data_IF_678071654363
#
_entry.id   IF_678071654363
#
_cell.length_a   1.000
_cell.length_b   1.000
_cell.length_c   1.000
_cell.angle_alpha   90.00
_cell.angle_beta   90.00
_cell.angle_gamma   90.00
#
_symmetry.space_group_name_H-M   'P 1'
#
loop_
_entity.id
_entity.type
_entity.pdbx_description
1 polymer ?
#
# COMPACT_ATOMS: atom_id res chain seq x y z
N UNK A 1 3.31 -20.68 -12.50
CA UNK A 1 3.94 -19.44 -12.09
C UNK A 1 3.27 -18.63 -11.24
N UNK A 2 2.09 -18.08 -11.40
CA UNK A 2 1.40 -17.07 -10.53
C UNK A 2 1.55 -17.64 -9.15
N UNK A 3 1.36 -18.66 -8.68
CA UNK A 3 1.64 -19.59 -7.10
C UNK A 3 3.19 -18.75 -6.30
N UNK A 4 4.38 -19.05 -7.31
CA UNK A 4 5.60 -19.43 -6.94
C UNK A 4 5.47 -17.64 -6.63
N UNK A 5 4.80 -16.79 -7.46
CA UNK A 5 5.08 -15.20 -7.49
C UNK A 5 4.00 -14.55 -5.86
N UNK A 6 2.97 -15.64 -5.39
CA UNK A 6 1.76 -15.02 -4.56
C UNK A 6 2.98 -15.32 -3.17
N UNK A 7 3.21 -16.70 -3.66
CA UNK A 7 3.91 -16.76 -2.25
C UNK A 7 5.27 -15.86 -1.93
N UNK A 8 5.97 -15.58 -3.25
CA UNK A 8 6.84 -14.41 -2.87
C UNK A 8 6.62 -13.12 -2.19
N UNK A 9 5.26 -12.84 -2.33
CA UNK A 9 4.76 -11.59 -1.88
C UNK A 9 3.88 -11.76 -0.50
N UNK A 10 3.66 -12.81 -0.19
CA UNK A 10 3.03 -13.43 1.37
C UNK A 10 4.36 -13.24 2.04
N UNK A 11 5.45 -13.67 1.47
CA UNK A 11 6.60 -13.64 2.29
C UNK A 11 6.90 -12.26 2.72
N UNK A 12 7.33 -11.38 1.62
CA UNK A 12 7.27 -9.94 2.05
C UNK A 12 6.12 -9.43 2.60
N UNK A 13 4.77 -9.73 2.26
CA UNK A 13 4.30 -8.68 3.32
C UNK A 13 4.41 -8.87 4.62
N UNK A 14 4.58 -10.47 5.12
CA UNK A 14 5.21 -10.98 6.50
C UNK A 14 6.32 -9.81 6.96
N UNK A 15 7.19 -9.98 6.10
CA UNK A 15 8.72 -9.11 6.72
C UNK A 15 8.14 -7.92 7.14
N UNK A 16 7.24 -6.95 6.08
CA UNK A 16 6.87 -5.37 6.53
C UNK A 16 5.98 -5.43 7.62
N UNK A 17 5.31 -6.63 7.66
CA UNK A 17 4.60 -6.26 9.17
C UNK A 17 5.13 -6.71 10.50
N UNK A 18 6.40 -7.38 10.54
CA UNK A 18 7.28 -7.49 11.38
C UNK A 18 8.42 -6.10 11.49
N UNK A 19 8.41 -5.27 10.43
CA UNK A 19 9.13 -4.02 10.26
C UNK A 19 8.35 -3.29 11.23
N UNK A 20 7.43 -3.09 10.79
CA UNK A 20 6.10 -2.05 11.34
C UNK A 20 6.02 -2.26 12.78
N UNK A 21 5.37 -4.11 12.86
CA UNK A 21 5.55 -3.89 14.51
C UNK A 21 6.87 -3.47 15.45
N UNK A 22 7.80 -3.87 15.10
CA UNK A 22 8.81 -3.25 15.58
C UNK A 22 9.44 -1.32 15.61
N UNK A 23 8.93 -0.50 14.77
CA UNK A 23 8.41 0.43 14.25
C UNK A 23 7.11 0.99 15.61
N UNK A 24 6.50 0.53 15.67
CA UNK A 24 5.43 0.55 16.70
C UNK A 24 6.00 0.60 18.08
N UNK A 25 6.65 -0.54 18.51
CA UNK A 25 7.30 -0.77 19.59
C UNK A 25 8.61 0.27 20.07
N UNK A 26 9.47 0.89 18.81
CA UNK A 26 10.62 1.94 18.83
C UNK A 26 9.53 3.13 19.34
N UNK A 27 8.55 3.57 18.51
CA UNK A 27 7.81 4.45 18.97
C UNK A 27 6.95 5.06 20.43
N UNK A 28 6.46 3.59 20.53
CA UNK A 28 6.00 3.91 22.22
C UNK A 28 7.15 4.25 23.51
N UNK A 29 8.65 2.65 23.11
CA UNK A 29 9.94 3.72 24.18
C UNK A 29 10.52 4.70 23.68
N UNK A 30 10.34 5.53 22.70
CA UNK A 30 10.91 6.93 22.51
C UNK A 30 9.89 7.28 23.09
N UNK A 31 8.55 7.57 23.15
CA UNK A 31 7.61 8.31 23.63
C UNK A 31 7.78 8.42 25.09
N UNK A 32 7.79 7.23 25.78
CA UNK A 32 7.50 7.54 27.50
C UNK A 32 9.27 8.04 27.70
N UNK A 33 10.15 7.78 26.99
CA UNK A 33 11.46 8.52 27.03
C UNK A 33 11.79 10.41 27.03
N UNK A 34 10.68 10.49 25.92
CA UNK A 34 10.32 12.01 25.98
C UNK A 34 9.41 12.51 26.85
N UNK A 35 8.55 12.02 27.34
CA UNK A 35 7.82 12.55 28.78
C UNK A 35 8.81 11.95 29.91
N UNK A 36 9.19 11.12 29.78
CA UNK A 36 10.59 11.18 31.05
C UNK A 36 11.73 12.58 30.92
N UNK A 37 12.07 12.86 29.74
CA UNK A 37 12.83 14.33 29.84
C UNK A 37 12.48 15.18 30.00
N UNK A 38 11.07 15.43 29.11
CA UNK A 38 10.39 16.62 29.98
C UNK A 38 10.08 16.61 30.99
N UNK A 39 9.54 15.63 31.59
CA UNK A 39 9.42 15.99 33.50
C UNK A 39 10.62 16.46 33.58
N UNK A 40 11.78 15.91 33.61
CA UNK A 40 13.07 16.23 34.21
C UNK A 40 13.76 17.91 33.78
N UNK A 41 12.05 18.70 32.83
CA UNK A 41 13.16 19.82 32.32
C UNK A 41 13.74 19.86 30.97
N UNK A 42 14.77 18.42 30.51
CA UNK A 42 15.30 18.61 29.97
C UNK A 42 14.79 18.75 28.28
N UNK A 43 14.49 19.76 27.93
CA UNK A 43 13.89 20.40 26.57
C UNK A 43 14.39 20.09 25.57
N UNK A 44 15.86 20.18 25.30
CA UNK A 44 17.07 20.00 24.32
C UNK A 44 16.22 18.24 24.06
N UNK A 45 16.41 17.43 24.78
CA UNK A 45 16.30 16.11 24.58
C UNK A 45 15.01 15.84 24.33
N UNK A 46 14.39 16.46 25.04
CA UNK A 46 12.76 16.22 24.55
C UNK A 46 12.43 16.63 22.93
N UNK A 47 12.87 17.78 23.07
CA UNK A 47 12.97 18.13 21.14
C UNK A 47 13.45 17.13 20.27
N UNK A 48 14.51 16.63 20.49
CA UNK A 48 15.20 15.34 19.41
C UNK A 48 14.30 14.31 19.42
N UNK A 49 13.89 13.66 20.52
CA UNK A 49 12.75 12.77 20.77
C UNK A 49 12.10 12.50 20.12
N UNK A 50 11.01 13.84 19.77
CA UNK A 50 9.69 13.90 19.29
C UNK A 50 9.86 14.17 17.90
N UNK A 51 11.09 14.89 17.29
CA UNK A 51 11.04 14.83 15.67
C UNK A 51 11.75 13.16 15.12
N UNK A 52 12.18 12.56 16.20
CA UNK A 52 12.79 11.01 15.68
C UNK A 52 11.26 10.18 16.08
N UNK A 53 10.02 10.53 16.99
CA UNK A 53 8.86 10.17 16.82
C UNK A 53 8.37 10.31 15.77
N UNK A 54 8.22 11.89 14.79
CA UNK A 54 7.53 12.33 13.45
C UNK A 54 8.30 11.68 12.82
N UNK A 55 9.42 11.62 12.61
CA UNK A 55 9.83 10.32 10.99
C UNK A 55 9.97 8.60 11.41
N UNK A 56 9.78 8.47 12.56
CA UNK A 56 8.82 7.28 13.00
C UNK A 56 7.18 6.73 12.45
N UNK A 57 6.76 7.60 12.92
CA UNK A 57 5.21 7.43 12.68
C UNK A 57 4.88 7.80 10.82
N UNK A 58 5.81 8.85 10.19
CA UNK A 58 5.65 8.70 8.56
C UNK A 58 5.90 7.67 7.90
N UNK A 59 7.21 6.86 8.40
CA UNK A 59 7.67 5.91 7.83
C UNK A 59 6.53 4.51 8.52
N UNK A 60 5.99 4.73 9.69
CA UNK A 60 4.91 3.48 9.69
C UNK A 60 3.76 3.96 8.84
N UNK A 61 3.51 5.13 7.94
CA UNK A 61 2.28 5.61 7.75
C UNK A 61 2.87 4.92 6.03
N UNK A 62 3.85 4.93 5.56
CA UNK A 62 4.34 4.64 4.39
C UNK A 62 4.06 3.36 4.17
N UNK A 63 5.03 2.34 5.40
CA UNK A 63 4.58 0.89 5.14
C UNK A 63 2.99 0.30 5.23
N UNK A 64 2.24 1.01 6.24
CA UNK A 64 1.09 0.72 5.61
C UNK A 64 -0.04 0.71 4.90
N UNK A 65 0.70 1.85 3.73
CA UNK A 65 0.18 1.71 2.64
C UNK A 65 0.87 0.64 1.83
N UNK A 66 2.31 0.35 1.75
CA UNK A 66 3.04 -1.15 1.01
C UNK A 66 2.54 -2.15 1.50
N UNK A 67 1.74 -2.41 2.90
CA UNK A 67 0.98 -3.57 2.85
C UNK A 67 -0.16 -3.73 2.37
N UNK A 68 -0.97 -2.20 2.50
CA UNK A 68 -2.40 -2.74 1.50
C UNK A 68 -2.40 -2.65 0.13
N UNK A 69 -1.18 -2.37 -0.42
CA UNK A 69 -0.62 -2.38 -1.91
C UNK A 69 -0.16 -3.97 -2.03
N UNK A 70 0.19 -4.44 -1.19
CA UNK A 70 0.41 -6.11 -1.29
C UNK A 70 0.06 -6.85 -1.37
N UNK A 71 -1.08 -6.72 -0.19
CA UNK A 71 -2.72 -7.30 0.09
C UNK A 71 -3.64 -7.53 -1.21
N UNK A 72 -3.79 -6.17 -1.83
CA UNK A 72 -4.78 -6.05 -3.11
C UNK A 72 -4.30 -6.68 -3.99
N UNK A 73 -2.78 -6.57 -4.57
CA UNK A 73 -1.92 -7.78 -5.30
C UNK A 73 -2.47 -9.27 -5.28
N UNK A 74 -2.29 -9.37 -3.76
CA UNK A 74 -2.09 -10.82 -3.63
C UNK A 74 -4.23 -11.34 -3.16
N UNK A 75 -4.55 -10.46 -3.54
CA UNK A 75 -5.95 -11.22 -3.27
C UNK A 75 -6.84 -11.40 -5.18
N UNK A 76 -6.11 -9.82 -6.14
CA UNK A 76 -5.79 -10.06 -7.19
C UNK A 76 -5.78 -11.44 -8.32
N UNK A 77 -3.94 -11.68 -7.70
CA UNK A 77 -3.77 -13.06 -8.04
C UNK A 77 -5.04 -14.06 -7.44
N UNK A 78 -4.97 -14.21 -6.70
CA UNK A 78 -5.62 -15.08 -5.98
C UNK A 78 -6.77 -15.10 -7.07
N UNK A 79 -8.02 -14.34 -6.68
CA UNK A 79 -9.27 -14.51 -8.24
C UNK A 79 -8.64 -14.85 -9.55
N UNK A 80 -7.19 -14.47 -9.99
CA UNK A 80 -6.79 -14.83 -11.25
C UNK A 80 -6.45 -16.02 -10.81
N UNK A 81 -5.79 -16.90 -10.19
CA UNK A 81 -5.41 -18.40 -10.00
C UNK A 81 -6.92 -18.80 -10.09
N UNK A 82 -7.75 -19.28 -9.21
CA UNK A 82 -9.09 -19.58 -9.44
C UNK A 82 -9.74 -19.36 -10.98
N UNK A 83 -9.67 -18.53 -11.61
CA UNK A 83 -10.20 -18.82 -13.11
C UNK A 83 -9.03 -19.17 -13.75
N UNK A 84 -8.20 -19.28 -13.55
CA UNK A 84 -6.90 -20.01 -14.37
C UNK A 84 -7.39 -21.48 -14.04
N UNK A 85 -7.64 -22.07 -13.12
CA UNK A 85 -7.55 -23.72 -12.82
C UNK A 85 -9.30 -23.86 -13.41
N UNK A 86 -10.46 -22.99 -13.51
CA UNK A 86 -11.34 -23.29 -14.20
C UNK A 86 -10.97 -23.61 -15.87
N UNK A 87 -10.62 -22.84 -16.37
CA UNK A 87 -9.86 -22.70 -18.20
C UNK A 87 -8.79 -24.10 -17.83
N UNK A 88 -8.49 -24.49 -17.18
CA UNK A 88 -7.66 -25.95 -17.60
C UNK A 88 -8.03 -26.99 -17.50
N UNK A 89 -9.46 -26.88 -16.75
CA UNK A 89 -10.11 -28.18 -16.86
C UNK A 89 -11.26 -28.27 -17.72
N UNK A 90 -11.73 -26.77 -18.18
CA UNK A 90 -12.58 -26.74 -19.89
C UNK A 90 -12.06 -26.80 -20.77
N UNK A 91 -10.26 -26.40 -21.07
CA UNK A 91 -9.87 -26.80 -22.13
C UNK A 91 -9.78 -28.16 -23.16
N UNK A 92 -9.80 -29.16 -22.27
CA UNK A 92 -10.31 -30.87 -22.31
C UNK A 92 -11.23 -31.11 -22.89
N UNK A 93 -12.69 -30.38 -22.02
CA UNK A 93 -13.81 -30.72 -22.50
C UNK A 93 -14.31 -29.89 -24.29
N UNK A 94 -13.49 -28.84 -24.13
CA UNK A 94 -14.08 -28.23 -25.76
C UNK A 94 -13.10 -28.89 -26.77
N UNK A 95 -12.02 -29.88 -26.28
CA UNK A 95 -11.59 -30.23 -27.29
C UNK A 95 -12.42 -31.94 -28.07
N UNK A 96 -12.82 -32.41 -26.89
CA UNK A 96 -13.84 -33.09 -26.84
C UNK A 96 -14.47 -33.28 -27.71
N UNK A 97 -15.30 -31.46 -27.36
CA UNK A 97 -16.62 -31.20 -28.08
C UNK A 97 -16.37 -31.10 -29.72
N UNK A 98 -15.04 -30.37 -29.79
CA UNK A 98 -14.49 -29.62 -31.18
C UNK A 98 -14.72 -31.35 -32.19
N UNK A 99 -14.17 -32.63 -31.07
CA UNK A 99 -13.74 -34.08 -31.63
C UNK A 99 -15.12 -34.43 -31.94
N UNK A 100 -16.20 -34.62 -31.23
CA UNK A 100 -17.58 -34.58 -31.59
C UNK A 100 -18.08 -33.93 -32.29
N UNK A 101 -18.39 -33.21 -32.98
CA UNK A 101 -18.83 -32.21 -34.02
C UNK A 101 -17.96 -32.57 -35.41
N UNK A 102 -16.80 -33.05 -35.48
CA UNK A 102 -15.92 -33.41 -36.53
C UNK A 102 -16.19 -34.62 -36.98
N UNK A 103 -16.63 -35.65 -36.17
CA UNK A 103 -17.14 -37.12 -36.35
C UNK A 103 -19.00 -36.76 -36.86
N UNK A 104 -19.19 -35.87 -36.56
CA UNK A 104 -20.78 -36.14 -36.65
C UNK A 104 -20.97 -35.24 -37.72
N UNK A 105 -19.76 -34.75 -38.40
CA UNK A 105 -19.88 -33.87 -39.72
C UNK A 105 -20.69 -34.51 -40.82
N UNK A 106 -19.60 -35.67 -40.98
CA UNK A 106 -20.46 -36.59 -42.23
C UNK A 106 -21.94 -37.54 -42.17
N UNK A 107 -22.58 -37.62 -40.93
CA UNK A 107 -23.63 -38.43 -40.57
C UNK A 107 -24.72 -37.37 -40.43
N UNK A 108 -24.62 -36.05 -39.42
CA UNK A 108 -25.60 -34.85 -38.84
C UNK A 108 -24.96 -34.14 -39.34
N UNK A 109 -24.73 -32.90 -40.05
CA UNK A 109 -23.85 -31.63 -40.40
C UNK A 109 -24.86 -30.69 -39.66
N UNK A 110 -26.36 -30.90 -39.74
CA UNK A 110 -26.86 -29.48 -38.89
C UNK A 110 -26.14 -29.35 -37.31
N UNK A 111 -26.42 -30.93 -36.73
CA UNK A 111 -25.78 -31.52 -35.53
C UNK A 111 -24.58 -31.21 -35.23
N UNK A 112 -23.24 -31.12 -36.13
CA UNK A 112 -22.17 -30.51 -36.02
C UNK A 112 -22.02 -29.12 -36.40
N UNK A 113 -22.75 -28.63 -36.99
CA UNK A 113 -22.95 -27.16 -37.21
C UNK A 113 -23.28 -26.08 -35.92
N UNK A 114 -24.65 -26.94 -35.02
CA UNK A 114 -24.57 -26.60 -33.76
C UNK A 114 -23.97 -26.77 -32.95
N UNK A 115 -23.06 -27.45 -32.46
CA UNK A 115 -22.12 -28.47 -31.70
C UNK A 115 -20.53 -27.39 -31.70
N UNK A 116 -20.25 -27.12 -32.53
CA UNK A 116 -19.21 -25.66 -33.23
C UNK A 116 -19.26 -24.45 -32.80
N UNK A 117 -21.13 -24.26 -33.14
CA UNK A 117 -21.03 -22.82 -32.44
C UNK A 117 -21.38 -22.93 -31.34
N UNK A 118 -21.36 -23.83 -30.40
CA UNK A 118 -21.37 -24.05 -28.56
C UNK A 118 -20.06 -23.74 -28.70
N UNK A 119 -18.94 -24.81 -29.34
CA UNK A 119 -17.86 -24.09 -28.88
C UNK A 119 -17.12 -22.91 -28.83
N UNK A 120 -17.55 -22.26 -30.17
CA UNK A 120 -17.11 -21.10 -30.67
C UNK A 120 -17.90 -19.95 -29.59
N UNK A 121 -18.94 -20.37 -29.01
CA UNK A 121 -19.56 -19.05 -27.56
C UNK A 121 -18.64 -19.33 -26.86
N UNK A 122 -18.62 -20.43 -26.34
CA UNK A 122 -17.75 -21.25 -24.97
C UNK A 122 -16.21 -19.87 -25.00
N UNK A 123 -15.60 -20.06 -26.49
CA UNK A 123 -14.26 -20.15 -26.88
C UNK A 123 -14.10 -18.23 -26.51
N UNK A 124 -15.03 -18.08 -27.27
CA UNK A 124 -15.17 -16.28 -27.31
C UNK A 124 -15.20 -16.05 -25.27
N UNK A 125 -16.29 -16.16 -25.18
CA UNK A 125 -16.90 -16.16 -24.00
C UNK A 125 -15.44 -15.93 -22.84
N UNK A 126 -14.89 -17.46 -22.74
CA UNK A 126 -13.75 -17.52 -21.96
C UNK A 126 -12.34 -16.24 -22.73
N UNK A 127 -12.22 -15.95 -23.98
CA UNK A 127 -11.65 -14.78 -24.51
C UNK A 127 -11.67 -13.31 -23.68
N UNK A 128 -13.21 -13.21 -23.88
CA UNK A 128 -13.98 -11.92 -23.26
C UNK A 128 -13.97 -11.93 -21.53
N UNK A 129 -13.68 -12.95 -21.06
CA UNK A 129 -13.88 -13.19 -19.68
C UNK A 129 -11.82 -12.93 -19.22
N UNK A 130 -11.49 -12.67 -19.91
CA UNK A 130 -9.68 -12.56 -19.54
C UNK A 130 -9.69 -11.30 -19.02
N UNK A 131 -9.28 -11.10 -17.58
CA UNK A 131 -8.83 -10.08 -16.40
C UNK A 131 -7.79 -9.39 -17.03
N UNK A 132 -8.36 -8.02 -18.31
CA UNK A 132 -7.05 -7.41 -18.48
C UNK A 132 -6.63 -6.54 -18.08
N UNK A 133 -5.49 -6.30 -18.25
CA UNK A 133 -4.58 -5.03 -17.56
C UNK A 133 -4.91 -4.14 -16.91
N UNK A 134 -5.94 -3.27 -17.92
CA UNK A 134 -6.31 -2.07 -18.29
C UNK A 134 -7.47 -1.70 -16.57
N UNK A 135 -8.37 -2.96 -16.42
CA UNK A 135 -9.16 -2.60 -15.52
C UNK A 135 -8.79 -2.93 -13.79
N UNK A 136 -7.59 -3.54 -13.76
CA UNK A 136 -7.05 -3.46 -12.53
C UNK A 136 -5.80 -2.52 -11.85
N UNK A 137 -6.21 -1.28 -12.66
CA UNK A 137 -5.87 0.35 -12.27
C UNK A 137 -6.02 1.01 -11.08
N UNK A 138 -7.38 -0.03 -10.19
CA UNK A 138 -7.86 0.69 -9.19
C UNK A 138 -6.83 1.54 -8.25
N UNK A 139 -6.72 2.73 -8.09
CA UNK A 139 -5.50 2.92 -6.42
C UNK A 139 -6.03 2.56 -5.54
N UNK A 140 -4.65 2.16 -4.59
CA UNK A 140 -4.88 1.49 -3.54
C UNK A 140 -5.80 2.75 -2.69
N UNK A 141 -5.52 3.92 -2.60
CA UNK A 141 -6.48 4.39 -1.64
C UNK A 141 -7.82 5.36 -2.47
N UNK A 142 -8.10 4.16 -3.53
CA UNK A 142 -9.78 4.93 -3.86
C UNK A 142 -10.19 3.11 -3.93
N UNK A 143 -11.69 3.53 -3.49
CA UNK A 143 -13.02 2.67 -3.81
C UNK A 143 -13.96 3.14 -5.07
N UNK A 144 -14.32 2.05 -5.15
CA UNK A 144 -15.07 1.98 -6.46
C UNK A 144 -16.44 2.05 -6.24
N UNK A 145 -17.45 2.58 -7.27
CA UNK A 145 -18.45 2.58 -6.97
C UNK A 145 -19.69 1.66 -6.30
N UNK A 146 -19.06 0.27 -6.70
CA UNK A 146 -19.43 -0.97 -5.94
C UNK A 146 -19.33 -1.08 -5.05
N UNK A 147 -17.37 -0.94 -4.40
CA UNK A 147 -16.96 -1.19 -3.08
C UNK A 147 -17.45 -0.48 -2.45
N UNK A 148 -17.77 0.93 -2.95
CA UNK A 148 -18.97 1.83 -1.51
C UNK A 148 -19.84 1.17 -0.67
N UNK A 149 -20.87 0.83 -2.32
CA UNK A 149 -22.20 -0.09 -1.61
C UNK A 149 -21.85 -1.14 -0.94
N UNK A 150 -20.69 -2.33 -1.00
CA UNK A 150 -20.36 -3.13 -0.18
C UNK A 150 -20.14 -2.75 1.28
N UNK A 151 -19.26 -1.90 0.96
CA UNK A 151 -18.53 -1.16 2.48
C UNK A 151 -19.94 -0.74 3.03
N UNK A 152 -20.65 -0.38 2.58
CA UNK A 152 -21.99 0.30 3.36
C UNK A 152 -22.58 -0.97 4.29
N UNK A 153 -23.11 -1.97 2.99
CA UNK A 153 -23.75 -3.03 3.15
C UNK A 153 -23.03 -3.35 4.68
N UNK A 154 -21.81 -3.94 4.39
CA UNK A 154 -21.00 -4.76 5.43
C UNK A 154 -20.75 -3.73 6.95
N UNK A 155 -20.92 -2.70 6.59
CA UNK A 155 -20.76 -1.74 7.84
C UNK A 155 -22.16 -1.59 8.77
N UNK A 156 -23.28 -2.14 8.10
CA UNK A 156 -24.76 -1.51 8.51
C UNK A 156 -24.98 -3.71 9.24
N UNK A 157 -24.37 -3.73 8.63
CA UNK A 157 -24.53 -5.78 9.02
C UNK A 157 -23.66 -5.52 10.53
N UNK A 158 -22.43 -5.44 10.43
CA UNK A 158 -21.53 -4.71 11.85
C UNK A 158 -22.60 -4.28 12.77
N UNK A 159 -22.95 -2.93 12.18
CA UNK A 159 -23.95 -2.59 13.70
C UNK A 159 -24.61 -3.15 13.99
N UNK A 160 -25.56 -3.91 13.06
CA UNK A 160 -26.76 -4.53 13.93
C UNK A 160 -26.31 -5.86 14.59
N UNK A 161 -25.50 -6.16 14.21
CA UNK A 161 -24.57 -7.66 15.10
C UNK A 161 -24.20 -6.79 16.65
N UNK A 162 -23.49 -5.70 16.53
CA UNK A 162 -22.94 -5.52 17.87
C UNK A 162 -24.52 -4.62 18.43
N UNK A 163 -25.43 -4.15 17.83
CA UNK A 163 -26.83 -4.13 18.82
C UNK A 163 -27.17 -4.95 19.07
N UNK A 164 -27.17 -6.08 18.58
CA UNK A 164 -27.98 -7.42 19.33
C UNK A 164 -27.50 -7.65 20.61
N UNK A 165 -26.15 -7.39 20.57
CA UNK A 165 -25.05 -8.42 21.61
C UNK A 165 -25.10 -6.74 22.37
N UNK A 166 -25.35 -5.74 22.88
CA UNK A 166 -25.44 -4.46 23.73
C UNK A 166 -26.41 -5.05 24.52
N UNK A 167 -26.45 -4.85 25.74
CA UNK A 167 -27.47 -5.16 26.75
C UNK A 167 -28.01 -3.72 26.86
N UNK A 168 -29.66 -4.08 27.21
CA UNK A 168 -30.31 -2.85 27.35
C UNK A 168 -30.20 -1.82 28.07
N UNK A 169 -30.36 -0.40 27.61
CA UNK A 169 -29.60 0.35 28.73
C UNK A 169 -30.63 0.48 30.09
N UNK A 170 -29.89 0.77 31.05
CA UNK A 170 -31.07 0.43 32.34
C UNK A 170 -31.90 1.41 32.40
N UNK A 171 -33.57 0.82 32.51
CA UNK A 171 -34.45 2.18 31.89
C UNK A 171 -34.24 2.73 33.64
N UNK A 172 -33.88 3.93 33.21
CA UNK A 172 -34.26 5.09 34.36
C UNK A 172 -36.26 5.06 34.72
N UNK A 173 -36.46 4.66 35.13
CA UNK A 173 -37.98 4.24 36.32
C UNK A 173 -37.83 5.93 36.30
N UNK A 174 -38.72 6.91 35.46
CA UNK A 174 -39.45 8.15 35.64
C UNK A 174 -40.67 7.67 36.98
N UNK A 175 -39.94 7.84 38.07
CA UNK A 175 -41.30 8.46 38.93
C UNK A 175 -41.52 9.73 39.41
N UNK A 176 -42.67 10.57 39.07
CA UNK A 176 -43.17 11.77 39.28
C UNK A 176 -42.86 11.72 40.82
N UNK A 177 -42.66 13.12 41.29
CA UNK A 177 -43.49 14.30 42.04
C UNK A 177 -42.71 14.57 43.32
N UNK A 178 -42.44 15.63 42.54
CA UNK A 178 -42.28 17.16 43.68
C UNK A 178 -41.63 17.01 44.99
N UNK A 179 -40.25 17.95 45.48
CA UNK A 179 -40.27 18.67 46.48
C UNK A 179 -38.95 19.89 46.51
N UNK A 180 -38.89 20.96 47.41
CA UNK A 180 -38.93 22.21 46.83
C UNK A 180 -37.33 22.77 46.46
N UNK A 181 -37.63 23.46 46.11
CA UNK A 181 -36.06 24.41 45.44
C UNK A 181 -35.47 24.88 46.47
N UNK A 182 -33.88 24.38 46.85
CA UNK A 182 -32.98 25.57 47.37
C UNK A 182 -32.23 26.05 46.47
N UNK A 183 -32.75 27.45 46.53
CA UNK A 183 -31.58 28.60 45.86
C UNK A 183 -30.15 28.77 46.57
N UNK A 184 -29.05 28.06 45.23
CA UNK A 184 -27.84 28.83 45.59
C UNK A 184 -27.68 29.52 44.46
N UNK A 185 -27.19 31.16 45.44
CA UNK A 185 -26.89 32.30 44.72
C UNK A 185 -25.84 32.84 44.32
N UNK A 186 -25.01 32.21 43.26
CA UNK A 186 -23.74 32.40 42.61
C UNK A 186 -23.48 34.02 42.77
N UNK A 187 -22.17 34.31 43.97
CA UNK A 187 -21.35 35.52 43.16
C UNK A 187 -20.79 35.62 42.49
N UNK A 188 -20.57 36.87 41.51
CA UNK A 188 -19.83 36.95 40.22
C UNK A 188 -18.57 36.85 40.50
N UNK A 189 -18.08 36.65 39.11
CA UNK A 189 -16.61 36.97 38.60
C UNK A 189 -16.76 37.18 37.34
N UNK A 190 -16.54 38.68 37.25
CA UNK A 190 -17.10 39.50 35.85
C UNK A 190 -16.48 38.58 34.84
N UNK A 191 -16.83 38.68 33.60
CA UNK A 191 -16.25 39.30 32.49
C UNK A 191 -17.43 39.85 31.76
N UNK A 192 -17.08 40.75 30.42
CA UNK A 192 -18.22 41.36 30.09
C UNK A 192 -19.35 40.99 28.53
N UNK A 193 -20.08 40.90 28.06
CA UNK A 193 -20.80 41.77 27.53
C UNK A 193 -20.28 41.68 26.33
N UNK A 194 -21.33 41.23 24.90
CA UNK A 194 -22.68 41.89 24.42
C UNK A 194 -23.64 40.71 23.71
N UNK A 195 -25.00 40.22 23.95
CA UNK A 195 -26.14 40.68 23.79
C UNK A 195 -26.32 40.95 22.14
N UNK A 196 -27.31 39.81 21.51
CA UNK A 196 -27.66 39.67 20.17
C UNK A 196 -28.26 38.28 20.01
N UNK A 197 -29.26 38.11 20.61
CA UNK A 197 -30.47 36.29 20.34
C UNK A 197 -30.89 36.83 18.74
N UNK A 198 -31.17 34.67 18.46
CA UNK A 198 -31.97 34.32 18.42
C UNK A 198 -32.12 33.51 17.35
N UNK A 199 -31.70 31.71 17.40
CA UNK A 199 -32.82 30.92 18.12
C UNK A 199 -31.74 29.54 17.02
N UNK A 200 -31.93 28.75 18.06
CA UNK A 200 -31.99 26.86 17.82
C UNK A 200 -30.94 26.39 17.35
N UNK A 201 -30.97 25.07 18.22
CA UNK A 201 -29.33 24.27 17.81
C UNK A 201 -29.73 23.28 17.21
N UNK A 202 -29.31 22.32 16.34
CA UNK A 202 -29.39 21.29 16.26
C UNK A 202 -27.94 20.82 16.05
N UNK A 203 -26.76 20.29 16.51
CA UNK A 203 -25.09 20.36 16.24
C UNK A 203 -24.66 19.22 15.08
N UNK A 204 -24.57 20.19 13.59
CA UNK A 204 -23.37 19.81 12.81
C UNK A 204 -22.52 20.23 13.38
N UNK A 205 -21.62 19.13 13.22
CA UNK A 205 -19.83 19.48 14.07
C UNK A 205 -19.55 20.26 12.15
N UNK A 206 -19.07 21.10 11.99
CA UNK A 206 -18.93 21.73 10.71
C UNK A 206 -17.62 21.74 11.11
N UNK A 207 -16.66 21.25 10.75
CA UNK A 207 -15.08 21.17 10.44
C UNK A 207 -14.75 22.15 9.19
N UNK A 208 -15.13 23.42 9.10
CA UNK A 208 -14.33 24.54 8.24
C UNK A 208 -12.91 25.06 9.59
N UNK A 209 -11.79 24.11 9.24
CA UNK A 209 -10.77 24.66 9.45
C UNK A 209 -10.04 24.55 8.50
N UNK A 210 -10.19 25.95 7.70
CA UNK A 210 -9.70 26.20 6.05
C UNK A 210 -8.34 26.78 6.38
N UNK A 211 -7.33 25.33 6.36
CA UNK A 211 -5.87 25.73 5.63
C UNK A 211 -5.82 25.51 4.52
N UNK A 212 -6.33 26.99 3.90
CA UNK A 212 -5.80 27.46 2.37
C UNK A 212 -4.16 27.18 1.84
N UNK A 213 -3.72 26.09 1.36
CA UNK A 213 -2.69 25.93 1.15
C UNK A 213 -2.84 26.84 0.05
N UNK A 214 -2.24 27.93 -0.67
CA UNK A 214 -1.79 29.15 -1.62
C UNK A 214 -0.81 27.66 -2.41
N UNK A 215 -1.23 28.02 -3.79
CA UNK A 215 -0.79 27.09 -5.02
C UNK A 215 0.76 27.33 -5.02
N UNK A 216 1.26 26.18 -3.97
CA UNK A 216 2.80 25.68 -4.48
C UNK A 216 2.35 24.12 -5.76
N UNK A 217 3.17 24.70 -7.07
CA UNK A 217 3.42 23.79 -7.71
C UNK A 217 3.70 22.23 -7.68
N UNK A 218 3.12 21.26 -7.11
CA UNK A 218 4.27 20.30 -6.73
C UNK A 218 4.54 19.83 -7.52
N UNK A 219 6.18 20.41 -7.90
CA UNK A 219 6.74 19.73 -8.62
C UNK A 219 7.29 18.10 -8.48
N UNK A 220 6.72 17.42 -9.01
CA UNK A 220 6.45 16.03 -9.09
C UNK A 220 8.21 15.46 -8.96
N UNK A 221 8.53 14.83 -8.02
CA UNK A 221 9.72 14.60 -7.30
C UNK A 221 9.56 13.13 -7.77
N UNK A 222 10.12 13.39 -9.54
CA UNK A 222 11.03 11.91 -9.90
C UNK A 222 11.55 11.36 -9.06
N UNK A 223 12.12 10.68 -8.06
CA UNK A 223 13.25 9.70 -7.62
C UNK A 223 13.14 8.88 -8.79
N UNK A 224 14.05 9.76 -10.07
CA UNK A 224 14.67 8.27 -10.83
C UNK A 224 15.99 7.58 -9.52
N UNK A 225 15.56 6.34 -9.39
CA UNK A 225 16.58 5.40 -8.71
C UNK A 225 17.32 5.12 -9.83
N UNK A 226 18.06 5.77 -10.47
CA UNK A 226 19.01 5.73 -11.13
C UNK A 226 19.76 4.44 -11.08
N UNK A 227 19.59 3.32 -11.26
CA UNK A 227 20.56 2.18 -11.20
C UNK A 227 22.23 2.48 -11.38
N UNK A 228 22.56 2.23 -9.89
CA UNK A 228 24.05 2.88 -10.10
C UNK A 228 24.50 2.27 -11.16
N UNK A 229 25.14 3.39 -12.29
CA UNK A 229 26.37 3.27 -13.06
C UNK A 229 27.29 2.34 -12.68
N UNK A 230 27.79 1.42 -13.49
CA UNK A 230 29.04 0.03 -13.46
C UNK A 230 30.06 1.37 -12.92
N UNK A 231 30.40 3.06 -13.08
CA UNK A 231 31.41 3.59 -13.25
C UNK A 231 31.01 3.83 -11.49
N UNK A 232 29.73 4.19 -11.07
CA UNK A 232 30.02 4.81 -9.74
C UNK A 232 30.00 3.33 -9.01
N UNK A 233 29.64 2.19 -9.11
CA UNK A 233 30.37 0.71 -8.09
C UNK A 233 31.75 0.67 -8.48
N UNK A 234 32.66 0.81 -9.44
CA UNK A 234 33.74 0.83 -9.84
C UNK A 234 35.02 1.73 -9.01
N UNK A 235 33.94 3.28 -9.10
CA UNK A 235 34.68 4.07 -8.74
C UNK A 235 34.72 4.37 -7.29
N UNK A 236 33.94 3.75 -6.57
CA UNK A 236 33.50 3.05 -4.67
C UNK A 236 34.27 1.84 -4.43
N UNK A 237 35.00 1.03 -5.48
CA UNK A 237 35.66 0.14 -5.46
C UNK A 237 37.16 0.40 -5.39
N UNK A 238 37.40 1.23 -5.94
CA UNK A 238 39.27 2.02 -6.21
C UNK A 238 38.88 2.94 -4.93
N UNK A 239 38.42 3.57 -4.24
CA UNK A 239 38.76 4.50 -3.37
C UNK A 239 38.96 2.81 -2.35
N UNK A 240 38.39 1.77 -2.48
CA UNK A 240 38.66 1.07 -1.58
C UNK A 240 39.83 0.18 -1.26
N UNK A 241 40.21 -0.28 -3.11
CA UNK A 241 41.41 -0.89 -3.05
C UNK A 241 42.90 0.12 -2.84
N UNK A 242 43.09 0.99 -2.38
CA UNK A 242 43.57 2.04 -2.72
C UNK A 242 44.92 2.41 -3.96
N UNK A 243 43.91 2.05 -5.17
CA UNK A 243 44.48 2.40 -6.33
C UNK A 243 45.17 1.56 -6.84
N UNK A 244 45.16 0.34 -6.38
CA UNK A 244 45.57 -0.90 -7.60
C UNK A 244 44.50 -1.92 -7.47
N UNK A 245 44.51 -2.24 -8.60
CA UNK A 245 42.86 -2.74 -9.52
C UNK A 245 43.79 -3.84 -10.29
N UNK A 246 43.16 -5.23 -9.88
CA UNK A 246 43.60 -6.19 -11.13
C UNK A 246 42.16 -6.37 -11.39
N UNK A 247 42.15 -6.24 -13.23
CA UNK A 247 41.18 -6.56 -14.05
C UNK A 247 40.29 -7.94 -13.74
N UNK A 248 41.02 -9.42 -13.75
CA UNK A 248 40.43 -10.53 -13.44
C UNK A 248 39.65 -10.36 -12.27
N UNK A 249 40.62 -9.92 -11.06
CA UNK A 249 39.84 -9.92 -9.80
C UNK A 249 38.37 -9.17 -9.67
N UNK A 250 38.44 -7.62 -10.60
CA UNK A 250 37.47 -6.92 -10.60
C UNK A 250 36.33 -7.46 -11.36
N UNK A 251 36.74 -7.80 -12.38
CA UNK A 251 35.63 -8.60 -13.42
C UNK A 251 34.95 -9.55 -12.51
N UNK A 252 35.36 -10.73 -11.62
CA UNK A 252 34.33 -11.53 -10.47
C UNK A 252 33.89 -11.08 -9.55
N UNK A 253 34.24 -9.64 -9.10
CA UNK A 253 33.80 -9.26 -7.87
C UNK A 253 32.40 -8.15 -8.33
N UNK A 254 32.81 -7.37 -9.34
CA UNK A 254 31.68 -7.19 -9.89
C UNK A 254 30.67 -7.51 -10.94
N UNK A 255 30.56 -8.98 -11.20
CA UNK A 255 30.54 -9.85 -12.28
C UNK A 255 29.73 -9.12 -13.29
N UNK A 256 31.15 -8.21 -13.99
CA UNK A 256 31.04 -7.70 -15.21
C UNK A 256 31.92 -8.32 -16.11
N UNK A 257 31.76 -7.74 -17.33
CA UNK A 257 32.85 -8.21 -18.42
C UNK A 257 34.34 -7.38 -18.14
N UNK A 258 35.21 -7.60 -18.66
CA UNK A 258 36.88 -7.32 -18.67
C UNK A 258 36.83 -5.55 -19.36
N UNK A 259 35.90 -5.84 -20.28
CA UNK A 259 36.08 -4.96 -22.10
C UNK A 259 34.58 -3.73 -21.27
N UNK A 260 34.00 -4.41 -20.48
CA UNK A 260 33.11 -2.88 -19.84
C UNK A 260 33.87 -2.45 -18.63
N UNK A 261 34.36 -3.13 -18.11
CA UNK A 261 35.23 -2.73 -17.04
C UNK A 261 36.21 -1.46 -17.30
N UNK A 262 36.85 -2.18 -18.98
CA UNK A 262 38.28 -1.28 -19.29
C UNK A 262 37.10 0.18 -20.18
N UNK A 263 36.33 0.23 -20.58
CA UNK A 263 35.17 0.99 -21.11
C UNK A 263 35.18 2.45 -19.80
N UNK A 264 34.06 0.97 -18.40
CA UNK A 264 34.29 2.38 -17.48
C UNK A 264 35.21 2.93 -16.93
N UNK A 265 36.74 2.20 -16.88
CA UNK A 265 38.07 3.21 -16.42
C UNK A 265 38.06 4.35 -17.04
N UNK A 266 38.22 4.30 -18.70
CA UNK A 266 38.47 4.91 -19.26
C UNK A 266 37.49 6.28 -19.59
N UNK A 267 36.10 5.86 -19.12
CA UNK A 267 35.12 6.92 -19.11
C UNK A 267 35.36 7.75 -17.68
N UNK A 268 35.54 6.79 -16.94
CA UNK A 268 36.25 7.97 -15.57
C UNK A 268 37.15 8.76 -15.82
N UNK A 269 38.42 8.44 -16.18
CA UNK A 269 39.72 8.86 -16.49
C UNK A 269 39.20 10.18 -17.38
N UNK A 270 38.44 10.08 -18.68
CA UNK A 270 37.70 10.93 -19.12
C UNK A 270 37.39 11.94 -18.44
N UNK A 271 36.72 12.02 -17.34
CA UNK A 271 36.31 12.73 -16.39
C UNK A 271 36.82 13.45 -15.67
N UNK A 272 37.91 13.05 -15.50
CA UNK A 272 39.21 13.42 -14.55
C UNK A 272 38.75 13.28 -13.37
N UNK A 273 38.06 11.84 -12.72
CA UNK A 273 37.92 11.76 -11.60
C UNK A 273 39.45 10.36 -11.05
N UNK A 274 39.94 9.47 -12.09
CA UNK A 274 40.97 8.55 -11.72
C UNK A 274 41.69 9.30 -12.80
N UNK A 275 43.04 8.90 -12.48
CA UNK A 275 44.35 9.08 -13.29
C UNK A 275 44.44 7.58 -13.71
N UNK A 276 44.48 6.53 -14.67
CA UNK A 276 45.04 5.38 -14.97
C UNK A 276 46.18 5.36 -15.74
N UNK A 277 47.32 4.85 -14.55
CA UNK A 277 48.83 4.17 -15.39
C UNK A 277 48.61 2.95 -15.33
N UNK A 278 48.55 2.30 -16.61
CA UNK A 278 49.17 0.83 -17.13
C UNK A 278 50.17 0.61 -16.75
N UNK A 279 50.74 0.20 -15.23
CA UNK A 279 51.70 -0.43 -15.58
C UNK A 279 52.36 -1.72 -16.38
N UNK A 280 52.68 -1.18 -17.42
CA UNK A 280 53.02 -2.53 -18.34
C UNK A 280 54.11 -3.49 -17.93
N UNK A 281 53.72 -4.56 -17.81
CA UNK A 281 55.06 -5.13 -17.18
C UNK A 281 56.03 -6.09 -18.31
#
# INVERSE_FOLDING_TARGET
>A
MIGKSMRKLKIEQHRIEQVSFRLKKRDNILFQTCVHALKKQNKGRATILANEIAEIKKLTKFLYHVELAIERVILRLETISELSDIIIDLKPALRMLQNVSKELFEVLPDVSSELSRVNDIISETLYSTRITTDESLIPVNRTTPGGEEILKEVSSFVEQRVAEKLPEPPSALETPVETPVRQMVALAATCSQTIGQETVETEAVSSQNLFSFKKAEVQEISLKVEKPSLQNVLFEYIKKSKGEIDLTQCSVELNASCEEIEKALQGLGAEGKIIVETKAR
#
